data_IF_469450437359
#
_entry.id   IF_469450437359
#
_cell.length_a   1.000
_cell.length_b   1.000
_cell.length_c   1.000
_cell.angle_alpha   90.00
_cell.angle_beta   90.00
_cell.angle_gamma   90.00
#
_symmetry.space_group_name_H-M   'P 1'
#
loop_
_entity.id
_entity.type
_entity.pdbx_description
1 polymer ?
#
# COMPACT_ATOMS: atom_id res chain seq x y z
N UNK A 1 -0.85 18.57 52.20
CA UNK A 1 -0.47 19.23 50.68
C UNK A 1 0.52 18.69 50.03
N UNK A 2 1.67 18.57 50.48
CA UNK A 2 2.86 17.79 49.50
C UNK A 2 2.24 16.54 48.21
N UNK A 3 1.47 15.50 49.17
CA UNK A 3 1.49 14.05 48.82
C UNK A 3 0.14 14.34 47.35
N UNK A 4 -1.03 15.26 47.85
CA UNK A 4 -1.75 15.51 46.85
C UNK A 4 -0.94 16.32 45.77
N UNK A 5 -0.40 16.79 45.90
CA UNK A 5 0.00 18.02 44.41
C UNK A 5 1.57 16.75 44.12
N UNK A 6 1.98 16.28 44.27
CA UNK A 6 2.72 14.72 43.37
C UNK A 6 1.34 14.17 42.69
N UNK A 7 0.79 13.78 43.51
CA UNK A 7 -0.46 12.81 42.93
C UNK A 7 -1.13 13.31 41.89
N UNK A 8 -1.19 14.56 42.16
CA UNK A 8 -2.05 15.47 40.98
C UNK A 8 -0.92 15.64 39.52
N UNK A 9 0.29 15.98 40.12
CA UNK A 9 1.57 15.77 38.56
C UNK A 9 1.79 14.62 38.20
N UNK A 10 1.88 13.64 39.20
CA UNK A 10 1.98 12.17 38.46
C UNK A 10 0.83 12.05 37.37
N UNK A 11 -0.65 12.27 37.66
CA UNK A 11 -2.07 11.83 37.14
C UNK A 11 -1.76 12.75 35.47
N UNK A 12 -1.30 14.22 35.80
CA UNK A 12 -0.75 14.74 34.51
C UNK A 12 0.06 14.77 33.46
N UNK A 13 1.22 13.86 34.31
CA UNK A 13 2.22 13.68 33.47
C UNK A 13 2.18 12.45 33.11
N UNK A 14 1.28 11.39 33.24
CA UNK A 14 0.78 10.19 32.36
C UNK A 14 -0.58 10.52 31.35
N UNK A 15 -1.57 11.43 31.75
CA UNK A 15 -2.25 12.11 30.63
C UNK A 15 -1.03 12.08 29.58
N UNK A 16 0.01 13.13 29.87
CA UNK A 16 0.83 13.71 28.74
C UNK A 16 1.30 12.93 27.83
N UNK A 17 1.69 11.78 28.90
CA UNK A 17 2.14 10.56 28.40
C UNK A 17 1.60 9.84 26.46
N UNK A 18 0.24 9.68 27.44
CA UNK A 18 -0.94 8.74 26.78
C UNK A 18 -1.29 9.97 25.39
N UNK A 19 -1.39 11.12 25.76
CA UNK A 19 -2.04 12.16 24.72
C UNK A 19 -0.64 12.22 23.37
N UNK A 20 0.88 11.83 23.63
CA UNK A 20 1.84 11.90 22.92
C UNK A 20 2.45 10.53 22.49
N UNK A 21 1.45 9.67 22.40
CA UNK A 21 0.94 8.57 21.38
C UNK A 21 1.42 9.26 19.91
N UNK A 22 2.64 9.80 19.44
CA UNK A 22 2.44 9.94 17.90
C UNK A 22 2.53 8.93 17.17
N UNK A 23 1.20 8.53 16.39
CA UNK A 23 1.42 7.55 15.81
C UNK A 23 2.51 7.85 14.74
N UNK A 24 3.68 7.24 14.72
CA UNK A 24 4.54 7.02 14.01
C UNK A 24 4.48 5.74 12.50
N UNK A 25 4.06 6.76 11.67
CA UNK A 25 3.58 5.99 10.36
C UNK A 25 4.14 4.69 10.09
N UNK A 26 3.78 4.06 10.25
CA UNK A 26 4.32 2.55 10.22
C UNK A 26 4.88 2.29 8.39
N UNK A 27 5.83 1.45 9.10
CA UNK A 27 6.48 2.01 7.25
C UNK A 27 5.90 0.63 6.42
N UNK A 28 5.35 1.52 5.60
CA UNK A 28 4.18 0.98 4.53
C UNK A 28 5.08 -0.18 3.54
N UNK A 29 5.21 -1.28 3.39
CA UNK A 29 5.62 -2.29 2.84
C UNK A 29 4.52 -2.80 1.25
N UNK A 30 4.62 -2.93 0.92
CA UNK A 30 3.98 -3.48 -0.60
C UNK A 30 3.13 -4.94 0.19
N UNK A 31 3.92 -5.72 0.34
CA UNK A 31 3.91 -7.06 0.80
C UNK A 31 2.71 -7.05 2.32
N UNK A 32 2.80 -6.52 3.56
CA UNK A 32 2.18 -5.86 4.26
C UNK A 32 0.85 -5.79 4.01
N UNK A 33 0.10 -4.79 2.76
CA UNK A 33 -1.14 -3.87 2.54
C UNK A 33 -1.39 -4.67 2.20
N UNK A 34 -0.75 -5.04 0.71
CA UNK A 34 -1.55 -5.48 -0.38
C UNK A 34 -1.33 -7.57 -0.52
N UNK A 35 -2.15 -7.73 -1.95
CA UNK A 35 -1.61 -8.87 -2.32
C UNK A 35 -2.09 -8.79 -3.98
N UNK A 36 -1.26 -9.87 -4.87
CA UNK A 36 -1.61 -9.76 -5.44
C UNK A 36 -2.63 -10.28 -6.28
N UNK A 37 -3.51 -10.18 -7.18
CA UNK A 37 -4.85 -10.54 -7.30
C UNK A 37 -4.77 -11.07 -8.94
N UNK A 38 -3.88 -10.94 -9.93
CA UNK A 38 -3.82 -11.84 -11.39
C UNK A 38 -2.05 -11.29 -11.71
N UNK A 39 -1.58 -12.63 -12.05
CA UNK A 39 -0.27 -13.00 -12.65
C UNK A 39 0.94 -12.43 -11.55
N UNK A 40 1.47 -13.37 -10.92
CA UNK A 40 2.68 -12.86 -9.88
C UNK A 40 3.76 -12.91 -11.00
N UNK A 41 3.85 -13.44 -11.72
CA UNK A 41 5.31 -13.70 -13.33
C UNK A 41 5.16 -12.03 -13.40
N UNK A 42 3.97 -11.18 -13.46
CA UNK A 42 4.19 -9.71 -14.34
C UNK A 42 4.48 -8.76 -13.15
N UNK A 43 4.59 -9.28 -11.57
CA UNK A 43 4.52 -8.03 -11.00
C UNK A 43 6.47 -8.17 -10.13
N UNK A 44 7.04 -7.31 -10.51
CA UNK A 44 8.05 -7.24 -10.18
C UNK A 44 7.98 -6.19 -8.57
N UNK A 45 9.01 -6.73 -7.43
CA UNK A 45 9.35 -5.60 -6.16
C UNK A 45 10.98 -5.35 -6.66
N UNK A 46 10.48 -3.84 -6.53
CA UNK A 46 11.78 -3.33 -6.21
C UNK A 46 12.31 -2.44 -4.82
N UNK A 47 13.15 -2.44 -5.14
CA UNK A 47 13.90 -1.52 -3.31
C UNK A 47 12.99 -1.81 -1.93
N UNK A 48 13.33 -3.73 -2.37
CA UNK A 48 13.62 -4.49 -1.11
C UNK A 48 12.04 -4.37 -0.67
N UNK A 49 11.01 -3.77 -1.61
CA UNK A 49 9.96 -4.14 -1.23
C UNK A 49 8.94 -2.58 -0.79
N UNK A 50 9.29 -1.66 -0.99
CA UNK A 50 9.13 -0.46 -0.86
C UNK A 50 8.41 0.18 -2.01
N UNK A 51 8.51 -0.26 -3.34
CA UNK A 51 7.96 -0.21 -4.36
C UNK A 51 8.00 -1.36 -5.39
N UNK A 52 6.98 -1.67 -6.08
CA UNK A 52 6.33 -2.44 -7.34
C UNK A 52 6.25 -2.27 -8.50
N UNK A 53 6.63 -2.62 -9.65
CA UNK A 53 6.30 -2.56 -11.46
C UNK A 53 5.64 -3.62 -11.65
N UNK A 54 4.52 -3.03 -12.35
CA UNK A 54 3.85 -4.10 -13.31
C UNK A 54 3.99 -3.95 -14.14
N UNK A 55 4.17 -5.22 -15.03
CA UNK A 55 4.76 -5.72 -16.19
C UNK A 55 3.20 -5.95 -17.28
N UNK A 56 2.98 -5.28 -18.49
CA UNK A 56 2.52 -5.81 -19.29
C UNK A 56 2.52 -6.46 -20.49
N UNK A 57 2.87 -7.58 -20.48
CA UNK A 57 3.53 -8.01 -21.77
C UNK A 57 2.51 -8.89 -22.69
N UNK A 58 2.58 -9.69 -23.91
CA UNK A 58 1.90 -10.71 -24.72
C UNK A 58 2.00 -11.48 -24.49
N UNK A 59 2.85 -12.13 -23.18
CA UNK A 59 3.09 -13.19 -23.11
C UNK A 59 3.00 -14.56 -21.65
N UNK A 60 1.29 -14.62 -22.34
CA UNK A 60 0.99 -15.83 -21.62
C UNK A 60 1.15 -17.05 -22.36
N UNK A 61 2.36 -17.68 -21.54
CA UNK A 61 2.50 -19.61 -22.27
C UNK A 61 1.28 -20.10 -23.27
N UNK A 62 1.66 -20.35 -24.31
CA UNK A 62 1.23 -21.41 -25.25
C UNK A 62 -0.17 -21.34 -25.11
N UNK A 63 -1.31 -20.20 -24.94
CA UNK A 63 -2.36 -20.10 -25.36
C UNK A 63 -2.94 -19.82 -26.28
N UNK A 64 -4.04 -19.85 -27.17
CA UNK A 64 -4.35 -19.23 -28.49
C UNK A 64 -5.27 -17.95 -28.36
N UNK A 65 -5.39 -16.94 -29.58
CA UNK A 65 -4.67 -15.90 -30.21
C UNK A 65 -6.16 -15.04 -29.42
N UNK A 66 -7.21 -15.26 -29.03
CA UNK A 66 -8.51 -14.23 -28.37
C UNK A 66 -8.69 -13.87 -26.86
N UNK A 67 -7.55 -14.29 -26.12
CA UNK A 67 -7.47 -13.15 -25.17
C UNK A 67 -6.27 -13.00 -24.29
N UNK A 68 -5.42 -12.46 -25.34
CA UNK A 68 -4.31 -12.11 -25.14
C UNK A 68 -4.35 -10.34 -24.24
N UNK A 69 -4.23 -10.48 -23.27
CA UNK A 69 -4.35 -9.53 -21.85
C UNK A 69 -3.42 -9.87 -21.21
N UNK A 70 -2.40 -9.82 -20.93
CA UNK A 70 -1.22 -10.32 -19.76
C UNK A 70 -2.16 -8.86 -18.58
N UNK A 71 -2.95 -9.71 -17.66
CA UNK A 71 -3.13 -8.47 -16.46
C UNK A 71 -2.37 -8.49 -15.18
N UNK A 72 -1.82 -7.40 -15.00
CA UNK A 72 -1.60 -7.75 -13.93
C UNK A 72 -2.14 -6.41 -12.89
N UNK A 73 -1.99 -6.94 -11.78
CA UNK A 73 -3.45 -6.37 -10.50
C UNK A 73 -3.05 -6.66 -8.93
N UNK A 74 -3.49 -5.77 -8.16
CA UNK A 74 -3.34 -6.38 -6.77
C UNK A 74 -4.34 -5.75 -6.03
N UNK A 75 -4.67 -5.68 -4.84
CA UNK A 75 -5.68 -5.36 -4.27
C UNK A 75 -5.39 -5.34 -2.55
N UNK A 76 -6.12 -4.16 -1.98
CA UNK A 76 -5.59 -4.31 -0.16
C UNK A 76 -5.98 -5.59 0.30
N UNK A 77 -5.27 -6.09 1.43
CA UNK A 77 -5.65 -7.36 1.91
C UNK A 77 -7.01 -7.21 3.21
N UNK A 78 -6.82 -6.01 3.24
CA UNK A 78 -8.07 -5.13 4.24
C UNK A 78 -8.95 -4.46 3.86
N UNK A 79 -10.54 -4.33 4.04
CA UNK A 79 -11.70 -3.35 3.21
C UNK A 79 -11.41 -1.88 4.54
N UNK A 80 -11.69 -1.03 4.25
CA UNK A 80 -12.36 0.30 5.01
C UNK A 80 -13.18 0.85 4.55
N UNK A 81 -13.78 1.08 5.78
CA UNK A 81 -15.11 1.70 5.52
C UNK A 81 -14.67 3.53 5.20
N UNK A 82 -14.07 4.28 5.94
CA UNK A 82 -13.17 5.64 5.98
C UNK A 82 -11.74 5.17 6.14
N UNK A 83 -11.09 6.55 5.59
CA UNK A 83 -9.80 6.19 5.43
C UNK A 83 -9.21 7.30 4.41
N UNK A 84 -8.23 7.30 4.29
CA UNK A 84 -7.11 8.22 3.14
C UNK A 84 -5.80 7.22 2.46
N UNK A 85 -6.40 7.07 1.18
CA UNK A 85 -4.86 6.23 0.44
C UNK A 85 -4.47 6.85 -0.20
N UNK A 86 -3.21 7.14 0.19
CA UNK A 86 -2.57 7.76 -0.46
C UNK A 86 -1.06 7.17 -1.42
N UNK A 87 -0.99 6.70 -3.21
CA UNK A 87 0.30 6.51 -3.88
C UNK A 87 0.91 6.61 -4.65
N UNK A 88 2.02 6.63 -4.59
CA UNK A 88 3.32 7.03 -6.02
C UNK A 88 3.10 6.29 -6.88
N UNK A 89 2.43 6.77 -7.93
CA UNK A 89 2.69 5.93 -9.16
C UNK A 89 3.34 6.94 -10.42
N UNK A 90 4.21 6.03 -10.87
CA UNK A 90 5.18 6.46 -12.15
C UNK A 90 4.38 5.47 -13.24
N UNK A 91 4.26 6.46 -14.61
CA UNK A 91 3.46 5.73 -15.31
C UNK A 91 4.81 5.22 -16.24
N UNK A 92 4.13 4.59 -17.76
CA UNK A 92 5.13 3.46 -18.06
C UNK A 92 5.57 4.85 -19.23
N UNK A 93 7.06 4.68 -19.21
CA UNK A 93 7.71 5.78 -20.66
C UNK A 93 7.15 5.41 -21.89
N UNK A 94 7.29 6.08 -22.66
CA UNK A 94 7.41 6.10 -23.91
C UNK A 94 5.92 6.24 -24.67
N UNK A 95 5.34 5.15 -25.82
CA UNK A 95 4.62 5.07 -26.41
C UNK A 95 3.84 3.67 -25.55
N UNK A 96 2.70 3.93 -24.96
CA UNK A 96 1.60 3.45 -24.48
C UNK A 96 0.34 3.39 -25.02
N UNK A 97 0.05 3.62 -26.30
CA UNK A 97 -1.21 3.59 -26.63
C UNK A 97 -1.85 2.07 -26.34
N UNK A 98 -3.54 2.05 -25.97
CA UNK A 98 -4.18 0.96 -25.54
C UNK A 98 -3.87 0.66 -23.67
N UNK A 99 -2.77 1.24 -23.24
CA UNK A 99 -2.48 1.03 -22.01
C UNK A 99 -3.36 1.48 -21.22
N UNK A 100 -4.12 0.89 -19.92
CA UNK A 100 -4.43 1.79 -18.88
C UNK A 100 -3.75 1.01 -17.39
N UNK A 101 -3.26 2.44 -16.78
CA UNK A 101 -3.17 2.45 -15.28
C UNK A 101 -4.49 3.12 -14.14
N UNK A 102 -4.65 2.10 -13.67
CA UNK A 102 -6.00 2.39 -12.90
C UNK A 102 -5.30 2.26 -11.13
N UNK A 103 -5.85 3.19 -10.46
CA UNK A 103 -5.71 3.00 -9.31
C UNK A 103 -7.48 3.47 -8.12
N UNK A 104 -8.14 3.08 -7.59
CA UNK A 104 -9.59 3.30 -7.32
C UNK A 104 -9.72 1.87 -5.98
N UNK A 105 -10.94 2.76 -5.38
CA UNK A 105 -11.52 1.88 -4.25
C UNK A 105 -12.82 1.06 -4.86
N UNK A 106 -12.53 -0.53 -4.51
CA UNK A 106 -13.60 -1.13 -5.09
C UNK A 106 -14.65 -1.66 -3.55
#
# INVERSE_FOLDING_TARGET
>A
MAILRNAIALFVLLYCLVSCSCVLGRPATFLEDFKVTWSDAHLRQIEGGRAIQLVLDQNSGGVPIMFYISRCGFASKRQYLFGRVSMKIKLVPGDSAGTVTAFYVC
#
